data_IF_417811580043
#
_entry.id   IF_417811580043
#
_cell.length_a   1.000
_cell.length_b   1.000
_cell.length_c   1.000
_cell.angle_alpha   90.00
_cell.angle_beta   90.00
_cell.angle_gamma   90.00
#
_symmetry.space_group_name_H-M   'P 1'
#
loop_
_entity.id
_entity.type
_entity.pdbx_description
1 polymer ?
#
# COMPACT_ATOMS: atom_id res chain seq x y z
N UNK A 1 -18.28 16.47 11.07
CA UNK A 1 -17.45 16.53 10.02
C UNK A 1 -17.72 15.49 9.20
N UNK A 2 -17.42 15.96 8.01
CA UNK A 2 -17.03 15.02 6.85
C UNK A 2 -15.77 15.06 6.40
N UNK A 3 -15.38 14.01 6.13
CA UNK A 3 -13.50 13.55 6.27
C UNK A 3 -13.29 12.84 4.79
N UNK A 4 -12.14 13.26 4.30
CA UNK A 4 -11.94 12.54 2.78
C UNK A 4 -10.78 13.31 2.37
N UNK A 5 -10.33 12.84 1.07
CA UNK A 5 -9.07 12.47 -0.20
C UNK A 5 -9.58 13.82 -0.33
N UNK A 6 -8.64 15.35 -0.29
CA UNK A 6 -8.08 16.60 -0.92
C UNK A 6 -7.63 16.38 -2.42
N UNK A 7 -6.60 15.35 -2.02
CA UNK A 7 -5.36 15.14 -3.57
C UNK A 7 -4.91 14.13 -3.27
N UNK A 8 -4.36 13.74 -4.07
CA UNK A 8 -3.25 11.69 -3.73
C UNK A 8 -2.24 12.65 -5.08
N UNK A 9 -1.08 11.63 -5.30
CA UNK A 9 -0.22 11.40 -6.30
C UNK A 9 0.85 9.73 -5.73
N UNK A 10 1.06 9.69 -6.86
CA UNK A 10 1.59 8.16 -6.71
C UNK A 10 3.17 8.23 -7.38
N UNK A 11 4.15 7.57 -7.19
CA UNK A 11 5.37 7.06 -7.78
C UNK A 11 5.85 5.32 -7.74
N UNK A 12 5.82 5.37 -9.11
CA UNK A 12 6.54 3.87 -9.28
C UNK A 12 7.67 4.16 -9.74
N UNK A 13 9.03 3.23 -9.88
CA UNK A 13 10.41 3.28 -10.34
C UNK A 13 10.07 2.92 -11.83
N UNK A 14 11.37 3.29 -12.40
CA UNK A 14 11.03 3.40 -13.82
C UNK A 14 11.29 1.67 -14.27
N UNK A 15 12.21 1.39 -13.80
CA UNK A 15 12.83 -0.16 -14.16
C UNK A 15 11.92 -1.33 -13.51
N UNK A 16 11.85 -2.38 -15.35
CA UNK A 16 10.91 -3.28 -14.80
C UNK A 16 11.78 -4.47 -15.09
N UNK A 17 11.82 -5.69 -14.27
CA UNK A 17 12.52 -7.15 -14.52
C UNK A 17 10.95 -7.82 -14.95
N UNK A 18 11.28 -9.05 -15.65
CA UNK A 18 10.43 -9.77 -15.83
C UNK A 18 10.35 -11.27 -14.67
N UNK A 19 9.22 -11.93 -14.85
CA UNK A 19 9.43 -13.01 -13.93
C UNK A 19 10.88 -14.40 -14.99
N UNK A 20 10.24 -14.07 -16.12
CA UNK A 20 11.39 -14.99 -17.12
C UNK A 20 12.93 -14.54 -17.03
N UNK A 21 13.34 -13.17 -16.64
CA UNK A 21 14.56 -12.90 -16.89
C UNK A 21 15.09 -13.53 -15.03
N UNK A 22 14.17 -13.21 -14.57
CA UNK A 22 14.62 -13.49 -12.96
C UNK A 22 14.95 -15.33 -12.83
N UNK A 23 14.00 -16.09 -13.61
CA UNK A 23 13.97 -17.46 -13.75
C UNK A 23 14.95 -17.99 -14.67
N UNK A 24 15.54 -17.00 -15.77
CA UNK A 24 17.11 -17.22 -16.63
C UNK A 24 18.31 -17.32 -15.44
N UNK A 25 18.36 -16.12 -14.61
CA UNK A 25 19.31 -16.31 -13.54
C UNK A 25 19.23 -17.42 -12.59
N UNK A 26 18.15 -17.95 -12.20
CA UNK A 26 18.32 -19.18 -11.10
C UNK A 26 18.30 -20.22 -11.70
N UNK A 27 17.83 -20.50 -13.17
CA UNK A 27 17.82 -21.39 -13.87
C UNK A 27 16.55 -21.88 -13.72
N UNK A 28 15.75 -21.62 -13.34
CA UNK A 28 13.99 -21.44 -13.02
C UNK A 28 12.84 -21.36 -14.22
N UNK A 29 12.04 -21.72 -13.83
CA UNK A 29 11.16 -21.55 -14.89
C UNK A 29 10.18 -20.64 -14.86
N UNK A 30 10.86 -19.44 -15.17
CA UNK A 30 9.85 -17.97 -14.99
C UNK A 30 8.72 -17.81 -15.65
N UNK A 31 8.60 -18.32 -16.62
CA UNK A 31 7.36 -18.20 -17.66
C UNK A 31 6.10 -19.08 -16.46
N UNK A 32 6.23 -19.93 -16.11
CA UNK A 32 5.26 -20.78 -14.80
C UNK A 32 5.22 -20.15 -13.97
N UNK A 33 5.92 -19.03 -13.35
CA UNK A 33 6.06 -18.54 -12.59
C UNK A 33 5.22 -17.00 -12.75
N UNK A 34 5.60 -16.59 -13.83
CA UNK A 34 4.39 -15.49 -14.40
C UNK A 34 3.20 -16.03 -14.49
N UNK A 35 2.66 -17.24 -15.08
CA UNK A 35 1.39 -17.88 -15.07
C UNK A 35 0.65 -18.31 -13.60
N UNK A 36 1.78 -18.57 -12.69
CA UNK A 36 0.90 -18.67 -11.40
C UNK A 36 0.92 -17.72 -10.58
N UNK A 37 1.69 -16.25 -10.72
CA UNK A 37 1.57 -15.35 -10.07
C UNK A 37 0.59 -14.34 -10.49
N UNK A 38 0.27 -14.42 -12.01
CA UNK A 38 0.00 -13.60 -12.73
C UNK A 38 0.66 -12.39 -12.72
N UNK A 39 1.51 -12.20 -13.11
CA UNK A 39 2.73 -11.15 -12.83
C UNK A 39 3.35 -11.38 -14.24
N UNK A 40 3.55 -10.06 -15.58
CA UNK A 40 4.26 -10.12 -16.02
C UNK A 40 5.27 -9.43 -16.44
N UNK A 41 5.55 -8.01 -15.10
CA UNK A 41 6.66 -7.53 -14.96
C UNK A 41 6.21 -6.85 -13.55
N UNK A 42 7.68 -6.69 -12.92
CA UNK A 42 7.63 -5.76 -11.66
C UNK A 42 8.55 -4.49 -11.86
N UNK A 43 8.55 -3.52 -10.95
CA UNK A 43 8.85 -2.26 -10.74
C UNK A 43 10.12 -2.63 -9.76
N UNK A 44 11.30 -2.42 -10.60
CA UNK A 44 12.60 -2.09 -9.39
C UNK A 44 13.08 -0.74 -9.25
N UNK A 45 13.49 -0.69 -7.89
CA UNK A 45 13.84 0.87 -7.90
C UNK A 45 15.41 0.87 -8.53
N UNK A 46 16.04 1.77 -8.92
CA UNK A 46 17.22 2.15 -8.95
C UNK A 46 17.86 2.38 -8.09
N UNK A 47 19.50 2.27 -8.31
CA UNK A 47 20.48 2.61 -6.53
C UNK A 47 20.12 3.22 -5.90
N UNK A 48 19.74 4.90 -5.89
CA UNK A 48 19.45 5.93 -5.35
C UNK A 48 17.89 6.52 -5.19
N UNK A 49 17.27 5.09 -4.98
CA UNK A 49 15.51 4.85 -4.93
C UNK A 49 15.57 4.17 -3.66
N UNK A 50 14.61 4.79 -2.52
CA UNK A 50 14.07 3.98 -1.65
C UNK A 50 12.69 4.40 -1.23
N UNK A 51 12.25 3.49 0.31
CA UNK A 51 10.93 3.83 0.82
C UNK A 51 10.84 5.19 0.72
N UNK A 52 11.80 6.27 1.27
CA UNK A 52 11.92 7.81 1.41
C UNK A 52 11.91 8.24 0.17
N UNK A 53 12.49 8.45 -0.97
CA UNK A 53 12.91 8.86 -2.32
C UNK A 53 11.19 9.07 -3.21
N UNK A 54 10.20 7.66 -2.89
CA UNK A 54 9.34 7.04 -3.30
C UNK A 54 8.26 8.13 -2.67
N UNK A 55 8.43 8.41 -1.68
CA UNK A 55 7.28 8.68 -0.42
C UNK A 55 7.79 9.88 -1.33
N UNK A 56 8.53 11.03 -1.23
CA UNK A 56 9.00 12.24 -1.39
C UNK A 56 8.22 12.80 -2.81
N UNK A 57 8.76 11.61 -3.97
CA UNK A 57 7.81 11.77 -5.48
C UNK A 57 6.61 11.29 -5.23
N UNK A 58 6.01 10.81 -4.40
CA UNK A 58 4.36 10.42 -4.53
C UNK A 58 3.91 11.93 -3.69
N UNK A 59 4.55 12.10 -2.40
CA UNK A 59 3.99 13.45 -2.12
C UNK A 59 3.95 14.87 -2.50
N UNK A 60 5.06 14.87 -3.32
CA UNK A 60 5.25 15.76 -3.84
C UNK A 60 4.23 16.22 -5.25
N UNK A 61 3.81 14.86 -5.84
CA UNK A 61 2.83 15.10 -7.09
C UNK A 61 1.68 15.29 -6.32
N UNK A 62 1.29 14.67 -5.23
CA UNK A 62 -0.17 14.99 -4.71
C UNK A 62 0.02 16.51 -4.24
N UNK A 63 0.90 16.82 -3.73
CA UNK A 63 0.85 18.37 -3.42
C UNK A 63 1.30 19.33 -4.78
N UNK A 64 1.07 19.22 -5.72
CA UNK A 64 0.90 19.44 -7.14
C UNK A 64 -0.39 19.44 -7.73
N UNK A 65 -0.89 19.02 -6.80
CA UNK A 65 -2.82 18.54 -7.67
C UNK A 65 -3.82 19.79 -6.74
N UNK A 66 -3.02 19.85 -5.55
CA UNK A 66 -3.94 21.01 -4.57
C UNK A 66 -3.33 22.06 -4.26
N UNK A 67 -3.96 23.09 -4.28
CA UNK A 67 -3.71 24.58 -3.61
C UNK A 67 -3.46 25.06 -2.20
N UNK A 68 -3.85 23.54 -1.57
CA UNK A 68 -3.52 23.83 0.02
C UNK A 68 -1.85 24.21 0.74
N UNK A 69 -1.90 24.91 1.19
CA UNK A 69 -0.72 25.43 1.83
C UNK A 69 0.21 24.45 2.58
N UNK A 70 1.21 23.88 2.25
CA UNK A 70 1.95 22.73 3.15
C UNK A 70 1.92 23.17 4.79
N UNK A 71 2.01 24.53 4.87
CA UNK A 71 1.88 24.78 6.99
C UNK A 71 0.84 24.49 7.10
N UNK A 72 -0.53 24.22 6.54
CA UNK A 72 -1.55 23.82 7.55
C UNK A 72 -1.32 22.02 7.27
N UNK A 73 -0.60 21.46 7.04
CA UNK A 73 -0.20 19.89 7.14
C UNK A 73 0.10 19.45 8.49
N UNK A 74 -0.70 19.35 9.33
CA UNK A 74 -0.49 18.86 10.85
C UNK A 74 -0.12 17.37 10.84
N UNK A 75 -0.08 16.47 10.34
CA UNK A 75 0.16 15.28 10.57
C UNK A 75 0.65 14.64 9.46
N UNK A 76 1.71 13.75 8.93
CA UNK A 76 2.05 12.92 8.22
C UNK A 76 2.72 11.72 8.54
N UNK A 77 1.90 10.48 8.22
CA UNK A 77 2.21 9.27 8.07
C UNK A 77 2.81 8.42 7.01
N UNK A 78 4.06 7.64 7.28
CA UNK A 78 4.53 6.80 6.10
C UNK A 78 4.44 5.38 6.60
N UNK A 79 3.56 4.24 5.96
CA UNK A 79 3.64 2.91 5.99
C UNK A 79 4.35 2.61 5.32
N UNK A 80 5.39 1.61 5.65
CA UNK A 80 6.19 1.03 4.88
C UNK A 80 6.47 -0.59 5.55
N UNK A 81 7.34 -1.89 5.45
CA UNK A 81 8.06 -3.20 5.60
C UNK A 81 8.89 -2.91 5.79
N UNK A 82 9.58 -1.73 4.71
CA UNK A 82 11.19 -1.88 4.18
C UNK A 82 11.45 -0.17 4.42
N UNK A 83 11.31 0.32 5.68
CA UNK A 83 12.01 1.89 6.10
C UNK A 83 13.72 1.34 6.18
N UNK A 84 14.17 2.78 5.38
CA UNK A 84 15.67 2.31 5.49
C UNK A 84 16.19 2.66 6.85
N UNK A 85 15.90 2.92 7.98
CA UNK A 85 16.00 3.35 9.29
C UNK A 85 15.32 2.95 10.42
N UNK A 86 15.88 2.61 11.15
CA UNK A 86 14.78 1.49 12.25
C UNK A 86 14.72 2.48 13.61
N UNK A 87 15.18 3.59 13.78
CA UNK A 87 14.72 4.37 14.70
C UNK A 87 14.22 6.18 14.10
N UNK A 88 15.38 6.10 13.34
CA UNK A 88 14.76 7.85 12.47
C UNK A 88 13.80 7.99 11.31
N UNK A 89 12.76 8.16 12.36
CA UNK A 89 11.64 8.24 10.93
C UNK A 89 11.53 8.68 9.41
N UNK A 90 11.44 7.77 8.68
CA UNK A 90 11.10 8.61 7.47
C UNK A 90 10.37 9.49 7.17
N UNK A 91 9.25 9.94 7.87
CA UNK A 91 8.23 10.97 7.29
C UNK A 91 8.70 12.39 7.87
N UNK A 92 9.60 12.63 8.60
CA UNK A 92 10.19 13.55 8.99
C UNK A 92 10.93 14.09 8.05
N UNK A 93 12.22 13.07 6.92
CA UNK A 93 12.42 13.22 5.73
C UNK A 93 11.75 13.95 4.62
N UNK A 94 10.11 13.02 4.58
CA UNK A 94 9.10 13.49 3.63
C UNK A 94 8.60 14.85 4.38
N UNK A 95 8.61 14.93 5.35
CA UNK A 95 7.47 16.18 5.68
C UNK A 95 8.89 17.51 5.45
N UNK A 96 10.09 17.48 5.33
CA UNK A 96 10.63 18.51 4.64
C UNK A 96 10.74 18.94 3.44
N UNK A 97 10.88 17.66 2.70
CA UNK A 97 10.88 17.75 1.48
C UNK A 97 9.65 18.12 0.67
N UNK A 98 8.62 18.41 1.31
CA UNK A 98 7.12 19.02 0.89
C UNK A 98 6.96 20.29 1.51
N UNK A 99 8.33 20.66 2.20
CA UNK A 99 8.19 22.18 2.97
C UNK A 99 7.17 22.18 3.78
N UNK A 100 6.33 21.05 4.90
CA UNK A 100 5.88 21.49 5.70
C UNK A 100 5.72 22.64 6.99
N UNK A 101 5.09 22.89 7.84
CA UNK A 101 5.59 23.59 9.22
C UNK A 101 6.11 22.34 10.45
N UNK A 102 7.28 23.22 10.90
CA UNK A 102 7.72 22.10 11.90
C UNK A 102 6.31 21.79 13.20
N UNK A 103 5.34 22.39 13.09
CA UNK A 103 4.42 22.10 14.14
C UNK A 103 3.67 21.06 13.23
N UNK A 104 3.79 19.80 13.30
CA UNK A 104 3.62 19.00 12.68
C UNK A 104 4.07 17.15 13.58
N UNK A 105 3.14 16.40 13.59
CA UNK A 105 3.12 15.00 13.96
C UNK A 105 3.54 13.91 12.72
N UNK A 106 4.66 13.54 13.64
CA UNK A 106 5.15 12.57 12.53
C UNK A 106 5.53 10.95 13.07
N UNK A 107 5.04 10.07 12.73
CA UNK A 107 5.49 8.47 12.53
C UNK A 107 5.49 7.54 11.49
N UNK A 108 6.00 7.09 11.42
CA UNK A 108 6.26 5.55 10.41
C UNK A 108 5.56 4.47 10.89
N UNK A 109 4.71 3.87 10.55
CA UNK A 109 4.41 2.82 10.39
C UNK A 109 4.78 1.62 10.00
N UNK A 110 5.09 0.71 11.03
CA UNK A 110 5.19 -0.61 10.15
C UNK A 110 3.89 -2.18 11.11
N UNK A 111 3.03 -2.00 9.56
CA UNK A 111 2.44 -3.53 9.90
C UNK A 111 2.01 -4.61 8.48
N UNK A 112 3.30 -4.80 7.93
CA UNK A 112 3.40 -5.03 6.50
C UNK A 112 2.86 -4.44 5.71
N UNK A 113 1.69 -4.90 4.98
CA UNK A 113 1.11 -4.30 3.53
C UNK A 113 0.07 -3.54 4.03
N UNK A 114 -0.78 -3.70 5.45
CA UNK A 114 -1.48 -3.01 6.10
C UNK A 114 -1.33 -1.35 6.49
N UNK A 115 0.39 -1.22 6.47
CA UNK A 115 0.26 0.26 6.99
C UNK A 115 0.21 1.38 6.30
N UNK A 116 0.12 1.07 4.96
CA UNK A 116 -0.35 2.36 4.36
C UNK A 116 -1.87 2.79 4.24
N UNK A 117 -2.32 1.90 4.32
CA UNK A 117 -4.22 2.08 5.31
C UNK A 117 -4.34 2.05 6.33
N UNK A 118 -3.20 2.20 7.01
CA UNK A 118 -3.31 2.55 8.74
C UNK A 118 -3.42 4.12 8.68
N UNK A 119 -2.19 4.54 7.85
CA UNK A 119 -2.12 6.02 8.15
C UNK A 119 -3.35 6.45 7.33
N UNK A 120 -3.50 6.19 6.45
CA UNK A 120 -5.29 6.93 6.16
C UNK A 120 -5.88 6.60 7.45
N UNK A 121 -6.21 5.97 7.72
CA UNK A 121 -7.08 5.43 9.14
C UNK A 121 -6.99 6.32 10.11
N UNK A 122 -5.71 6.82 10.51
CA UNK A 122 -5.00 7.55 11.45
C UNK A 122 -5.82 9.00 10.58
N UNK A 123 -5.15 9.39 9.89
CA UNK A 123 -5.13 10.92 9.58
C UNK A 123 -6.85 11.29 9.18
N UNK A 124 -7.74 10.19 8.58
CA UNK A 124 -9.17 10.11 8.86
C UNK A 124 -9.70 10.52 10.64
N UNK A 125 -9.42 9.92 11.34
CA UNK A 125 -9.19 10.36 12.98
C UNK A 125 -8.97 11.27 12.96
N UNK A 126 -7.36 11.66 12.97
CA UNK A 126 -6.99 13.08 13.73
C UNK A 126 -7.61 14.67 12.64
N UNK A 127 -7.98 14.40 11.35
CA UNK A 127 -8.79 15.32 11.15
C UNK A 127 -10.31 15.34 11.57
N UNK A 128 -10.76 14.05 11.38
CA UNK A 128 -12.56 13.62 11.91
C UNK A 128 -12.55 14.44 13.04
N UNK A 129 -11.82 14.01 14.24
CA UNK A 129 -11.06 15.02 15.53
C UNK A 129 -11.51 16.36 15.44
N UNK A 130 -10.81 16.76 14.65
CA UNK A 130 -10.46 18.80 14.22
C UNK A 130 -9.08 18.55 15.17
N UNK A 131 -7.98 17.57 15.83
CA UNK A 131 -6.59 17.78 16.04
C UNK A 131 -5.67 18.51 15.08
N UNK A 132 -5.99 17.88 13.83
CA UNK A 132 -4.84 18.50 12.74
C UNK A 132 -6.33 19.12 11.68
N UNK A 133 -5.94 19.90 10.69
CA UNK A 133 -6.54 20.46 9.41
C UNK A 133 -6.30 19.49 8.37
N UNK A 134 -5.10 19.17 8.11
CA UNK A 134 -4.81 18.37 7.00
C UNK A 134 -4.05 17.65 7.74
N UNK A 135 -4.43 15.75 7.06
CA UNK A 135 -2.73 15.05 7.18
C UNK A 135 -3.10 14.38 6.15
N UNK A 136 -1.05 13.64 5.85
CA UNK A 136 -0.93 13.01 4.73
C UNK A 136 -0.70 11.60 5.41
N UNK A 137 -1.22 11.30 4.55
CA UNK A 137 -0.90 9.53 4.94
C UNK A 137 -0.01 8.60 3.29
N UNK A 138 0.82 8.22 3.70
CA UNK A 138 1.77 7.45 2.70
C UNK A 138 1.82 6.01 2.91
N UNK A 139 1.88 5.14 2.02
CA UNK A 139 1.72 3.84 1.70
C UNK A 139 2.88 4.00 0.79
N UNK A 140 4.29 3.10 0.95
CA UNK A 140 5.03 2.77 0.22
C UNK A 140 6.11 1.81 -0.15
N UNK A 141 6.52 0.81 -0.63
CA UNK A 141 7.41 0.35 -0.35
C UNK A 141 8.65 -0.02 -1.62
N UNK A 142 9.67 -1.03 -1.14
CA UNK A 142 10.82 -1.34 -1.62
C UNK A 142 11.21 -2.82 -1.46
N UNK A 143 10.46 -3.55 -1.24
CA UNK A 143 10.73 -4.73 -0.36
C UNK A 143 11.26 -5.74 -1.13
N UNK A 144 12.16 -6.33 -1.08
CA UNK A 144 12.75 -7.77 -1.81
C UNK A 144 12.74 -9.11 -1.52
N UNK A 145 12.08 -10.09 -2.18
CA UNK A 145 12.51 -11.47 -2.13
C UNK A 145 13.90 -11.68 -1.71
N UNK A 146 14.22 -12.67 -0.95
CA UNK A 146 15.11 -13.21 -0.82
C UNK A 146 16.04 -14.03 -2.51
N UNK A 147 17.10 -13.63 -2.67
CA UNK A 147 17.36 -14.27 -4.32
C UNK A 147 17.47 -15.89 -4.47
N UNK A 148 16.57 -16.15 -5.45
CA UNK A 148 15.83 -17.06 -5.37
C UNK A 148 14.25 -17.79 -5.23
N UNK A 149 14.22 -16.93 -4.35
CA UNK A 149 12.79 -16.87 -3.05
C UNK A 149 12.10 -17.05 -4.16
N UNK A 150 10.80 -17.52 -4.09
CA UNK A 150 9.02 -17.20 -4.61
C UNK A 150 9.23 -15.76 -4.69
N UNK A 151 8.94 -15.13 -3.77
CA UNK A 151 8.92 -13.59 -3.41
C UNK A 151 9.70 -12.80 -4.03
N UNK A 152 10.87 -13.28 -4.56
CA UNK A 152 11.45 -12.18 -5.59
C UNK A 152 10.55 -11.85 -6.96
N UNK A 153 9.98 -12.86 -7.61
CA UNK A 153 9.03 -12.52 -8.54
C UNK A 153 8.04 -11.57 -8.52
N UNK A 154 7.38 -11.85 -7.16
CA UNK A 154 6.50 -10.54 -7.13
C UNK A 154 6.74 -9.49 -6.00
N UNK A 155 7.72 -9.55 -5.48
CA UNK A 155 8.42 -8.67 -4.41
C UNK A 155 8.56 -6.78 -5.10
N UNK A 156 7.90 -6.16 -5.19
CA UNK A 156 8.42 -4.55 -6.05
C UNK A 156 8.84 -3.56 -5.21
N UNK A 157 8.80 -2.37 -5.85
CA UNK A 157 9.23 -1.26 -5.17
C UNK A 157 7.37 0.24 -5.92
N UNK A 158 7.60 0.99 -5.20
CA UNK A 158 6.15 1.93 -5.82
C UNK A 158 5.37 2.16 -4.20
N UNK A 159 4.34 3.61 -4.00
CA UNK A 159 3.72 4.20 -3.43
C UNK A 159 3.00 5.15 -3.68
N UNK A 160 2.08 5.39 -3.22
CA UNK A 160 1.06 6.13 -3.07
C UNK A 160 1.41 7.41 -1.90
N UNK A 161 0.59 8.63 -2.04
CA UNK A 161 0.18 9.89 -1.15
C UNK A 161 -1.31 10.31 -0.94
N UNK A 162 -1.83 10.39 -0.25
CA UNK A 162 -3.16 10.79 -0.02
C UNK A 162 -3.27 12.18 0.78
N UNK A 163 -3.61 13.48 1.04
CA UNK A 163 -3.15 14.64 1.44
C UNK A 163 -5.24 14.51 2.17
N UNK A 164 -5.24 14.21 3.27
CA UNK A 164 -6.80 14.15 4.10
C UNK A 164 -7.27 15.56 5.02
N UNK A 165 -8.32 15.44 4.30
CA UNK A 165 -9.06 16.92 5.05
C UNK A 165 -10.54 16.60 4.85
N UNK A 166 -10.75 18.03 5.25
CA UNK A 166 -12.39 18.19 5.45
C UNK A 166 -12.84 19.15 4.55
N UNK A 167 -12.10 19.80 3.85
CA UNK A 167 -12.37 21.04 2.64
C UNK A 167 -12.08 20.44 1.02
N UNK A 168 -13.02 20.79 0.21
CA UNK A 168 -12.65 20.46 -1.49
C UNK A 168 -12.45 19.14 -1.33
N UNK A 169 -13.04 18.30 -0.63
CA UNK A 169 -12.73 16.43 -1.29
C UNK A 169 -12.78 15.90 -2.47
N UNK A 170 -12.31 15.14 -3.18
CA UNK A 170 -12.56 15.01 -4.36
C UNK A 170 -13.18 13.45 -3.76
N UNK A 171 -12.79 12.88 -2.66
CA UNK A 171 -13.80 11.39 -2.29
C UNK A 171 -13.78 11.38 -0.82
N UNK A 172 -14.82 11.25 -0.09
CA UNK A 172 -15.35 11.21 1.15
C UNK A 172 -14.82 10.00 2.03
N UNK A 173 -14.02 9.57 2.69
CA UNK A 173 -14.15 8.59 3.74
C UNK A 173 -15.47 8.14 4.59
N UNK A 174 -15.84 7.54 3.87
CA UNK A 174 -17.40 6.98 4.46
C UNK A 174 -17.29 6.35 6.23
N UNK A 175 -16.54 5.06 5.96
CA UNK A 175 -16.13 3.86 7.30
C UNK A 175 -14.64 3.61 7.17
N UNK A 176 -14.69 2.79 8.28
CA UNK A 176 -13.33 2.02 8.21
C UNK A 176 -13.42 1.27 9.12
N UNK A 177 -13.19 -0.26 9.07
CA UNK A 177 -13.12 -1.63 9.81
C UNK A 177 -11.85 -2.29 9.79
N UNK A 178 -11.72 -2.51 10.59
CA UNK A 178 -10.19 -3.28 11.11
C UNK A 178 -10.85 -4.99 11.82
N UNK A 179 -9.71 -5.77 11.02
CA UNK A 179 -9.48 -7.25 11.70
C UNK A 179 -8.51 -7.55 11.87
N UNK A 180 -8.09 -8.19 13.13
CA UNK A 180 -6.45 -8.28 13.20
C UNK A 180 -6.66 -9.32 14.30
N UNK A 181 -5.46 -10.46 13.60
CA UNK A 181 -5.27 -11.41 14.35
C UNK A 181 -4.17 -11.27 14.86
N UNK A 182 -2.94 -12.59 15.64
CA UNK A 182 -1.93 -13.08 15.24
C UNK A 182 -1.33 -14.00 14.39
N UNK A 183 -0.98 -14.14 13.01
CA UNK A 183 -0.46 -14.69 11.93
C UNK A 183 0.79 -15.18 11.66
N UNK A 184 1.76 -16.02 12.25
CA UNK A 184 2.77 -16.25 11.73
C UNK A 184 3.45 -16.70 10.34
N UNK A 185 2.74 -15.18 9.53
CA UNK A 185 2.87 -15.84 8.24
C UNK A 185 3.58 -15.29 7.45
N UNK A 186 4.22 -14.19 7.74
CA UNK A 186 5.23 -12.92 6.69
C UNK A 186 5.91 -12.04 8.06
N UNK A 187 7.24 -12.40 7.98
CA UNK A 187 7.68 -11.31 9.22
C UNK A 187 9.51 -11.26 8.40
N UNK A 188 9.94 -10.08 9.24
CA UNK A 188 11.08 -9.83 9.31
C UNK A 188 11.90 -9.67 10.51
N UNK A 189 12.80 -10.47 10.15
CA UNK A 189 13.33 -9.94 11.94
C UNK A 189 14.64 -9.31 12.23
N UNK A 190 14.80 -8.06 13.32
CA UNK A 190 15.67 -7.07 12.84
C UNK A 190 17.88 -7.67 12.82
N UNK A 191 18.67 -7.42 11.64
CA UNK A 191 19.13 -7.89 11.26
C UNK A 191 19.26 -8.52 9.90
N UNK A 192 17.99 -9.31 9.19
CA UNK A 192 17.68 -9.78 7.86
C UNK A 192 17.47 -9.25 7.20
N UNK A 193 18.46 -8.95 5.71
CA UNK A 193 18.30 -8.06 4.55
C UNK A 193 16.83 -9.01 4.39
N UNK A 194 16.03 -9.69 4.31
CA UNK A 194 14.95 -10.29 3.49
C UNK A 194 14.01 -10.81 4.43
N UNK A 195 12.66 -10.49 4.10
CA UNK A 195 11.40 -11.48 4.44
C UNK A 195 11.56 -12.58 4.95
N UNK A 196 10.85 -13.51 5.85
CA UNK A 196 10.43 -14.95 5.80
C UNK A 196 9.31 -14.84 5.63
N UNK A 197 9.06 -16.62 5.03
CA UNK A 197 6.82 -16.36 4.74
C UNK A 197 6.66 -17.74 5.49
N UNK A 198 5.27 -17.77 5.46
CA UNK A 198 4.99 -19.22 5.89
C UNK A 198 4.71 -20.11 4.77
N UNK A 199 4.96 -19.63 3.81
CA UNK A 199 4.88 -20.55 2.36
C UNK A 199 3.06 -20.41 2.30
N UNK A 200 2.07 -21.66 1.95
CA UNK A 200 1.00 -22.16 1.83
C UNK A 200 -0.23 -20.91 2.86
N UNK A 201 0.59 -21.50 4.07
CA UNK A 201 -0.40 -20.45 5.26
C UNK A 201 0.05 -18.91 4.95
N UNK A 202 0.61 -18.43 4.40
CA UNK A 202 0.62 -16.79 3.78
C UNK A 202 -0.66 -16.57 2.90
N UNK A 203 -0.96 -17.89 2.52
CA UNK A 203 -2.31 -17.32 1.51
C UNK A 203 -3.46 -17.57 2.18
N UNK A 204 -3.78 -19.16 2.49
CA UNK A 204 -4.56 -20.04 3.42
C UNK A 204 -3.74 -20.72 4.51
N UNK A 205 -4.54 -20.14 5.57
CA UNK A 205 -5.56 -18.94 5.71
C UNK A 205 -5.41 -17.75 6.09
N UNK A 206 -4.17 -16.99 5.78
CA UNK A 206 -3.69 -15.87 6.42
C UNK A 206 -4.21 -14.72 5.82
N UNK A 207 -4.04 -14.88 4.19
CA UNK A 207 -4.58 -13.73 3.21
C UNK A 207 -6.16 -13.45 2.93
N UNK A 208 -6.57 -14.84 2.81
CA UNK A 208 -7.97 -14.87 2.31
C UNK A 208 -9.08 -15.07 3.95
N UNK A 209 -8.29 -14.98 4.97
CA UNK A 209 -9.17 -14.90 6.26
C UNK A 209 -9.23 -13.43 7.08
N UNK A 210 -8.16 -12.87 6.69
CA UNK A 210 -8.14 -11.31 7.11
C UNK A 210 -8.87 -10.59 5.93
N UNK A 211 -8.93 -10.75 4.72
CA UNK A 211 -9.40 -10.08 3.75
C UNK A 211 -11.23 -10.12 3.95
N UNK A 212 -11.50 -11.07 3.92
CA UNK A 212 -12.82 -12.23 4.02
C UNK A 212 -13.31 -11.42 5.06
N UNK A 213 -12.58 -11.72 6.55
CA UNK A 213 -13.40 -10.94 7.44
C UNK A 213 -13.89 -9.31 7.56
N UNK A 214 -12.58 -8.58 7.52
CA UNK A 214 -12.63 -7.00 7.58
C UNK A 214 -13.61 -6.71 5.42
N UNK A 215 -13.45 -7.49 4.83
CA UNK A 215 -14.27 -7.14 3.49
C UNK A 215 -16.12 -7.35 4.27
N UNK A 216 -16.03 -8.18 4.93
CA UNK A 216 -18.08 -8.61 5.47
C UNK A 216 -17.62 -7.88 6.75
N UNK A 217 -16.62 -7.59 7.88
CA UNK A 217 -17.56 -5.93 8.59
C UNK A 217 -17.83 -4.95 8.45
N UNK A 218 -16.86 -4.39 7.28
CA UNK A 218 -16.87 -3.43 6.66
C UNK A 218 -18.23 -3.08 6.14
N UNK A 219 -18.50 -4.22 5.03
CA UNK A 219 -19.97 -4.05 4.57
C UNK A 219 -21.18 -4.39 5.45
N UNK A 220 -20.92 -4.81 6.28
CA UNK A 220 -21.90 -4.77 7.54
C UNK A 220 -22.10 -3.45 8.51
N UNK A 221 -20.78 -2.88 8.26
CA UNK A 221 -21.02 -1.97 9.40
C UNK A 221 -21.35 -0.66 8.62
N UNK A 222 -21.17 -0.75 6.94
CA UNK A 222 -22.17 0.45 6.24
C UNK A 222 -23.22 0.35 5.52
N UNK A 223 -23.48 -0.76 6.00
CA UNK A 223 -25.30 -1.36 5.28
C UNK A 223 -25.54 -1.63 4.08
N UNK A 224 -24.21 -2.52 3.64
CA UNK A 224 -24.04 -2.31 2.09
C UNK A 224 -24.14 -3.71 1.75
N UNK A 225 -24.12 -4.04 0.23
CA UNK A 225 -23.33 -5.19 -0.26
C UNK A 225 -22.25 -4.96 -1.63
N UNK A 226 -22.18 -5.98 -2.04
CA UNK A 226 -20.70 -5.56 -3.21
C UNK A 226 -21.54 -5.09 -4.26
N UNK A 227 -22.98 -5.26 -4.69
CA UNK A 227 -23.36 -4.48 -6.03
C UNK A 227 -23.46 -3.11 -5.61
N UNK A 228 -23.47 -2.33 -4.51
CA UNK A 228 -23.73 -1.07 -4.54
C UNK A 228 -22.41 -0.13 -4.59
N UNK A 229 -21.33 -0.72 -4.85
CA UNK A 229 -19.83 -0.47 -5.21
C UNK A 229 -19.57 -0.78 -6.49
N UNK A 230 -19.20 0.57 -7.07
CA UNK A 230 -18.78 0.83 -8.28
C UNK A 230 -17.17 0.02 -8.07
N UNK A 231 -16.39 -0.01 -7.87
CA UNK A 231 -14.66 -0.57 -7.83
C UNK A 231 -14.44 -1.61 -6.34
N UNK A 232 -14.03 -2.31 -6.25
CA UNK A 232 -13.53 -2.45 -5.30
C UNK A 232 -12.14 -2.79 -5.15
N UNK A 233 -10.99 -2.33 -4.08
CA UNK A 233 -9.38 -2.50 -4.28
C UNK A 233 -9.22 -3.39 -3.03
N UNK A 234 -8.63 -4.29 -3.15
CA UNK A 234 -7.89 -5.52 -2.48
C UNK A 234 -6.05 -4.84 -2.35
N UNK A 235 -6.02 -5.75 -1.15
CA UNK A 235 -3.99 -5.96 -1.10
C UNK A 235 -3.94 -7.20 -2.53
N UNK A 236 -2.91 -6.42 -2.94
CA UNK A 236 -2.14 -8.02 -4.18
C UNK A 236 -1.14 -8.08 -4.15
N UNK A 237 -1.22 -9.28 -3.31
CA UNK A 237 0.65 -9.68 -3.16
C UNK A 237 0.78 -10.66 -4.74
N UNK A 238 -0.48 -10.88 -5.73
CA UNK A 238 -0.43 -11.37 -7.16
C UNK A 238 -1.62 -10.99 -7.27
N UNK A 239 -1.49 -11.60 -8.69
CA UNK A 239 -2.41 -10.77 -9.39
C UNK A 239 -4.04 -12.16 -9.47
N UNK A 240 -3.87 -13.58 -8.69
CA UNK A 240 -4.98 -14.35 -8.47
C UNK A 240 -5.61 -13.89 -7.17
N UNK A 241 -4.81 -13.23 -6.10
CA UNK A 241 -5.81 -13.35 -5.14
C UNK A 241 -6.55 -12.90 -4.39
N UNK A 242 -6.39 -11.35 -4.94
CA UNK A 242 -7.31 -10.35 -5.22
C UNK A 242 -8.81 -11.11 -5.92
N UNK A 243 -8.66 -11.12 -7.27
CA UNK A 243 -9.57 -11.82 -8.10
C UNK A 243 -10.55 -13.20 -7.30
N UNK A 244 -9.96 -13.96 -6.86
CA UNK A 244 -10.18 -14.83 -5.95
C UNK A 244 -11.07 -14.26 -4.66
N UNK A 245 -10.79 -13.55 -3.88
CA UNK A 245 -11.04 -13.08 -2.85
C UNK A 245 -12.80 -12.08 -3.01
N UNK A 246 -11.81 -11.21 -3.78
CA UNK A 246 -13.50 -10.84 -4.86
C UNK A 246 -14.47 -11.57 -4.90
N UNK A 247 -14.52 -13.02 -5.54
CA UNK A 247 -15.63 -13.73 -5.93
C UNK A 247 -16.13 -14.00 -4.71
N UNK A 248 -15.48 -14.66 -3.92
CA UNK A 248 -15.73 -15.26 -2.51
C UNK A 248 -16.58 -14.14 -1.24
N UNK A 249 -16.27 -12.70 -1.74
CA UNK A 249 -16.76 -11.86 -1.17
C UNK A 249 -18.23 -11.52 -2.53
N UNK A 250 -18.23 -11.79 -3.05
CA UNK A 250 -19.49 -11.91 -4.32
C UNK A 250 -19.85 -10.16 -5.24
N UNK A 251 -18.16 -10.17 -5.37
CA UNK A 251 -17.69 -9.07 -6.09
C UNK A 251 -17.11 -9.26 -7.59
N UNK A 252 -17.12 -8.40 -9.08
CA UNK A 252 -17.22 -9.30 -10.15
C UNK A 252 -15.58 -9.03 -10.33
N UNK A 253 -15.49 -9.15 -11.64
CA UNK A 253 -14.04 -9.34 -12.44
C UNK A 253 -13.84 -7.62 -12.61
N UNK A 254 -14.79 -7.14 -13.24
CA UNK A 254 -15.15 -5.55 -13.37
C UNK A 254 -15.02 -4.58 -12.66
N UNK A 255 -15.75 -4.83 -11.32
CA UNK A 255 -14.95 -3.93 -10.30
C UNK A 255 -14.00 -3.87 -9.41
N UNK A 256 -12.96 -4.88 -9.88
CA UNK A 256 -11.46 -4.91 -9.60
C UNK A 256 -10.72 -4.64 -10.48
N UNK A 257 -10.54 -4.44 -11.64
CA UNK A 257 -10.47 -4.70 -12.84
C UNK A 257 -8.78 -3.22 -12.80
N UNK A 258 -10.29 -1.91 -12.69
CA UNK A 258 -9.16 -0.71 -12.65
C UNK A 258 -8.34 -0.63 -11.13
N UNK A 259 -8.17 -1.14 -10.47
CA UNK A 259 -7.21 -1.10 -8.99
C UNK A 259 -6.13 -2.36 -8.90
N UNK A 260 -6.74 -3.24 -10.20
CA UNK A 260 -5.82 -4.45 -9.79
C UNK A 260 -4.76 -4.05 -10.84
N UNK A 261 -3.04 -3.27 -10.33
CA UNK A 261 -2.18 -3.16 -10.59
C UNK A 261 -0.41 -4.18 -10.77
N UNK A 262 -0.93 -5.13 -9.91
CA UNK A 262 0.49 -6.10 -9.66
C UNK A 262 0.54 -6.82 -10.59
N UNK A 263 -0.28 -7.25 -11.44
CA UNK A 263 -0.18 -8.04 -12.99
C UNK A 263 1.28 -7.07 -13.62
N UNK A 264 1.06 -5.81 -13.90
CA UNK A 264 2.26 -4.68 -14.33
C UNK A 264 3.30 -4.59 -13.68
N UNK A 265 3.37 -4.05 -12.75
CA UNK A 265 4.22 -3.57 -11.64
C UNK A 265 4.83 -4.31 -10.11
N UNK A 266 4.35 -5.57 -10.01
CA UNK A 266 4.46 -6.72 -8.64
C UNK A 266 4.10 -6.26 -7.57
N UNK A 267 3.99 -7.07 -6.27
CA UNK A 267 3.31 -5.74 -5.62
C UNK A 267 4.22 -5.48 -4.60
N UNK A 268 3.99 -4.22 -4.27
CA UNK A 268 4.48 -2.83 -3.90
C UNK A 268 3.87 -2.80 -2.25
N UNK A 269 3.54 -4.08 -1.91
CA UNK A 269 3.47 -4.27 -0.30
C UNK A 269 2.37 -3.00 0.17
N UNK A 270 2.69 -1.94 1.39
CA UNK A 270 1.77 -1.11 1.82
C UNK A 270 1.39 -0.10 0.60
N UNK A 271 1.88 0.06 -0.78
CA UNK A 271 1.87 0.89 -1.57
C UNK A 271 0.74 0.18 -2.37
N UNK A 272 0.70 -1.56 -1.90
CA UNK A 272 -0.40 -1.94 -3.23
C UNK A 272 -1.83 -1.56 -2.91
N UNK A 273 -2.07 -1.28 -2.15
CA UNK A 273 -4.30 -0.59 -1.93
C UNK A 273 -3.91 0.85 -2.13
N UNK A 274 -3.00 1.48 -1.42
CA UNK A 274 -2.68 3.04 -1.82
C UNK A 274 -2.71 3.22 -3.66
N UNK A 275 -2.17 2.76 -4.24
CA UNK A 275 -2.17 2.57 -5.70
C UNK A 275 -2.81 2.30 -6.22
N UNK A 276 -3.16 1.39 -5.96
CA UNK A 276 -4.96 0.57 -6.66
C UNK A 276 -5.88 1.65 -6.40
N UNK A 277 -5.90 2.70 -5.51
CA UNK A 277 -7.24 3.17 -5.18
C UNK A 277 -7.09 4.69 -5.94
#
# INVERSE_FOLDING_TARGET
>A
MQVGIVSYGAYVPHYRITPQEIGRVWGADGELMSKNLLIFSKSVPSPDEDVITISVEAARAMMKRTKVDPKLIGALYVGSESHPYAVKPSGTIVAEAILTSPNITVADYEFACKAGTAAIQTCMGLVGSGMVKYGVAIGADTSQGAPGDPLEYSASAGGAAYLIGSEELIATLNHTFSYTTDTPDFWRREGQPYPSHGGRFTGEPAYFKHIQAAGKGLMDLAKTKPTDYAHAVFHQPNGKFPARVAKQLGFTDKQIEVGLLTPQIGNTYSGAVPLGL
#
